data_IF_959510609088
#
_entry.id   IF_959510609088
#
_cell.length_a   1.000
_cell.length_b   1.000
_cell.length_c   1.000
_cell.angle_alpha   90.00
_cell.angle_beta   90.00
_cell.angle_gamma   90.00
#
_symmetry.space_group_name_H-M   'P 1'
#
loop_
_entity.id
_entity.type
_entity.pdbx_description
1 polymer ?
#
# COMPACT_ATOMS: atom_id res chain seq x y z
N UNK A 1 -0.70 15.35 19.27
CA UNK A 1 0.62 14.66 18.71
C UNK A 1 0.65 13.16 18.57
N UNK A 2 0.55 12.94 17.25
CA UNK A 2 0.66 11.57 16.88
C UNK A 2 1.87 11.04 16.80
N UNK A 3 1.94 10.45 17.78
CA UNK A 3 3.08 9.12 17.64
C UNK A 3 3.29 9.14 16.24
N UNK A 4 4.90 9.23 15.84
CA UNK A 4 5.58 9.03 14.52
C UNK A 4 5.57 7.27 14.58
N UNK A 5 5.72 6.50 15.55
CA UNK A 5 5.80 4.91 15.58
C UNK A 5 5.18 4.24 14.64
N UNK A 6 4.40 4.49 13.89
CA UNK A 6 3.30 3.29 13.52
C UNK A 6 3.92 3.10 11.61
N UNK A 7 4.24 4.00 11.07
CA UNK A 7 5.09 3.53 9.65
C UNK A 7 6.82 3.76 10.17
N UNK A 8 7.02 4.44 10.49
CA UNK A 8 8.82 3.71 10.95
C UNK A 8 9.07 2.32 11.79
N UNK A 9 7.73 1.76 12.05
CA UNK A 9 7.44 -0.11 12.04
C UNK A 9 7.99 -0.42 10.76
N UNK A 10 6.86 -0.12 9.79
CA UNK A 10 7.38 -0.48 8.30
C UNK A 10 8.25 -0.53 7.41
N UNK A 11 9.09 0.75 8.26
CA UNK A 11 10.03 1.43 7.18
C UNK A 11 11.29 0.40 7.88
N UNK A 12 11.48 0.09 9.18
CA UNK A 12 12.28 -0.79 9.97
C UNK A 12 11.88 -1.91 9.37
N UNK A 13 11.13 -2.83 9.20
CA UNK A 13 10.70 -4.17 8.48
C UNK A 13 11.23 -4.32 7.01
N UNK A 14 10.88 -3.07 6.02
CA UNK A 14 11.51 -2.70 4.56
C UNK A 14 12.72 -2.16 4.52
N UNK A 15 13.64 -1.99 5.33
CA UNK A 15 14.84 -1.40 5.23
C UNK A 15 15.76 -2.67 5.95
N UNK A 16 15.38 -3.88 6.74
CA UNK A 16 15.85 -5.08 7.29
C UNK A 16 16.05 -5.69 5.79
N UNK A 17 14.92 -5.59 5.18
CA UNK A 17 14.70 -6.44 3.36
C UNK A 17 15.95 -6.01 2.58
N UNK A 18 16.64 -4.66 2.63
CA UNK A 18 17.43 -4.10 1.60
C UNK A 18 18.67 -4.91 2.16
N UNK A 19 19.37 -5.41 3.45
CA UNK A 19 20.58 -5.46 3.93
C UNK A 19 20.48 -7.13 3.91
N UNK A 20 19.88 -7.56 3.47
CA UNK A 20 19.77 -9.10 3.88
C UNK A 20 20.39 -9.63 2.95
N UNK A 21 21.73 -10.44 2.74
CA UNK A 21 22.78 -11.30 1.49
C UNK A 21 21.86 -11.71 1.43
N UNK A 22 21.54 -11.91 -0.43
CA UNK A 22 21.22 -12.32 -1.47
C UNK A 22 20.83 -14.02 -1.24
N UNK A 23 21.85 -14.81 -0.32
CA UNK A 23 21.38 -16.13 0.13
C UNK A 23 20.25 -16.44 0.67
N UNK A 24 20.18 -14.96 1.50
CA UNK A 24 18.80 -15.08 2.74
C UNK A 24 17.81 -14.79 2.45
N UNK A 25 18.06 -13.93 1.14
CA UNK A 25 16.81 -13.31 0.56
C UNK A 25 16.08 -14.98 -0.72
N UNK A 26 16.67 -15.63 -0.76
CA UNK A 26 16.68 -16.58 -2.25
C UNK A 26 16.18 -17.72 -0.50
N UNK A 27 16.42 -17.95 0.21
CA UNK A 27 15.91 -18.75 1.67
C UNK A 27 14.44 -18.14 2.39
N UNK A 28 14.52 -16.97 2.00
CA UNK A 28 13.08 -16.17 2.66
C UNK A 28 11.95 -16.21 1.83
N UNK A 29 12.46 -16.34 0.39
CA UNK A 29 11.24 -16.09 -0.76
C UNK A 29 11.16 -17.88 -0.82
N UNK A 30 11.96 -19.28 -0.55
CA UNK A 30 11.28 -20.09 -1.01
C UNK A 30 10.70 -20.46 0.59
N UNK A 31 10.66 -19.98 1.72
CA UNK A 31 9.44 -19.54 2.88
C UNK A 31 8.18 -18.92 2.54
N UNK A 32 8.34 -17.91 2.10
CA UNK A 32 6.89 -17.46 1.74
C UNK A 32 6.36 -17.78 0.22
N UNK A 33 7.15 -18.35 -0.40
CA UNK A 33 6.42 -18.80 -1.78
C UNK A 33 5.26 -19.57 -1.92
N UNK A 34 4.85 -20.08 -0.76
CA UNK A 34 3.23 -20.69 -0.54
C UNK A 34 2.30 -19.21 -0.37
N UNK A 35 1.19 -19.15 -0.81
CA UNK A 35 0.02 -18.42 0.07
C UNK A 35 -0.13 -18.72 0.70
N UNK A 36 -0.34 -18.17 1.94
CA UNK A 36 -0.89 -19.05 3.19
C UNK A 36 -2.46 -19.03 2.95
N UNK A 37 -2.64 -20.18 2.91
CA UNK A 37 -4.15 -20.70 2.55
C UNK A 37 -5.25 -19.44 3.19
N UNK A 38 -4.83 -18.57 4.32
CA UNK A 38 -5.81 -18.00 4.70
C UNK A 38 -5.97 -16.89 4.02
N UNK A 39 -4.61 -16.34 3.38
CA UNK A 39 -4.71 -15.29 2.41
C UNK A 39 -5.13 -15.54 1.05
N UNK A 40 -5.39 -16.22 0.58
CA UNK A 40 -6.09 -17.17 -0.94
C UNK A 40 -7.50 -17.38 -0.29
N UNK A 41 -7.79 -17.59 0.87
CA UNK A 41 -9.43 -17.33 1.18
C UNK A 41 -9.44 -16.00 1.22
N UNK A 42 -8.98 -15.00 1.59
CA UNK A 42 -9.35 -13.15 1.51
C UNK A 42 -9.56 -12.67 0.53
N UNK A 43 -8.27 -13.12 -0.29
CA UNK A 43 -8.75 -12.53 -1.58
C UNK A 43 -10.04 -13.09 -2.27
N UNK A 44 -9.97 -14.18 -2.29
CA UNK A 44 -10.99 -15.21 -3.01
C UNK A 44 -12.30 -14.68 -2.46
N UNK A 45 -12.83 -13.88 -1.49
CA UNK A 45 -13.95 -13.63 -0.47
C UNK A 45 -14.41 -12.24 -0.90
N UNK A 46 -13.39 -11.51 -0.88
CA UNK A 46 -13.21 -9.80 -1.50
C UNK A 46 -13.48 -9.96 -3.06
N UNK A 47 -12.89 -11.12 -3.82
CA UNK A 47 -13.25 -10.95 -5.03
C UNK A 47 -14.91 -11.40 -5.60
N UNK A 48 -15.74 -12.38 -4.41
CA UNK A 48 -16.97 -12.50 -4.92
C UNK A 48 -17.48 -11.17 -4.11
N UNK A 49 -17.44 -10.36 -3.16
CA UNK A 49 -18.14 -9.07 -3.28
C UNK A 49 -17.56 -8.31 -3.98
N UNK A 50 -16.95 -8.24 -4.56
CA UNK A 50 -16.80 -7.05 -6.38
C UNK A 50 -17.06 -7.79 -7.48
N UNK A 51 -17.44 -9.35 -7.53
CA UNK A 51 -18.70 -9.49 -8.61
C UNK A 51 -19.77 -9.13 -8.30
N UNK A 52 -20.65 -9.08 -6.91
CA UNK A 52 -21.57 -8.80 -6.56
C UNK A 52 -21.98 -7.35 -6.55
N UNK A 53 -20.65 -6.13 -6.21
CA UNK A 53 -20.56 -5.09 -5.98
C UNK A 53 -19.78 -4.56 -6.83
N UNK A 54 -19.20 -4.62 -7.84
CA UNK A 54 -18.04 -3.90 -8.43
C UNK A 54 -17.47 -2.52 -8.31
N UNK A 55 -18.33 -1.70 -7.83
CA UNK A 55 -17.89 -0.29 -7.03
C UNK A 55 -17.20 -0.51 -5.88
N UNK A 56 -17.48 -1.73 -4.86
CA UNK A 56 -17.27 -1.68 -3.71
C UNK A 56 -15.69 -1.43 -3.41
N UNK A 57 -15.71 -0.16 -2.88
CA UNK A 57 -14.03 0.35 -3.15
C UNK A 57 -13.73 -0.43 -1.60
N UNK A 58 -14.16 -0.63 -0.43
CA UNK A 58 -13.45 -1.43 0.26
C UNK A 58 -13.25 -2.57 0.30
N UNK A 59 -13.50 -3.04 -0.89
CA UNK A 59 -13.18 -4.70 -1.49
C UNK A 59 -11.91 -4.79 -2.22
N UNK A 60 -11.85 -3.85 -3.13
CA UNK A 60 -10.93 -3.69 -4.26
C UNK A 60 -9.39 -3.06 -3.01
N UNK A 61 -9.88 -2.08 -2.16
CA UNK A 61 -8.61 -1.94 -1.39
C UNK A 61 -8.03 -3.16 -0.56
N UNK A 62 -9.14 -3.74 0.13
CA UNK A 62 -8.68 -4.96 0.91
C UNK A 62 -7.87 -6.21 -0.12
N UNK A 63 -8.30 -6.34 -1.44
CA UNK A 63 -7.82 -6.96 -2.58
C UNK A 63 -6.21 -6.69 -2.71
N UNK A 64 -6.02 -5.16 -3.13
CA UNK A 64 -4.22 -4.39 -3.12
C UNK A 64 -3.84 -4.33 -2.04
N UNK A 65 -3.78 -4.45 -0.55
CA UNK A 65 -3.46 -4.99 0.35
C UNK A 65 -3.48 -6.26 0.74
N UNK A 66 -3.50 -7.12 0.23
CA UNK A 66 -3.21 -8.74 0.08
C UNK A 66 -2.18 -8.93 -0.28
N UNK A 67 -2.29 -8.54 -2.09
CA UNK A 67 -1.41 -8.43 -3.33
C UNK A 67 0.18 -7.88 -2.70
N UNK A 68 -0.09 -6.32 -2.22
CA UNK A 68 0.92 -5.75 -1.56
C UNK A 68 1.85 -6.37 -0.71
N UNK A 69 1.07 -7.51 0.43
CA UNK A 69 1.73 -7.75 1.46
C UNK A 69 2.52 -9.17 0.82
N UNK A 70 2.21 -9.42 0.14
CA UNK A 70 2.69 -11.26 -0.90
C UNK A 70 4.02 -10.78 -1.30
N UNK A 71 4.19 -9.18 -1.54
CA UNK A 71 5.38 -8.37 -2.31
C UNK A 71 4.41 -9.01 -4.15
N UNK A 72 3.28 -9.23 -4.65
CA UNK A 72 2.72 -8.89 -6.41
C UNK A 72 2.88 -7.40 -6.33
N UNK A 73 3.24 -7.00 -6.47
CA UNK A 73 3.40 -4.92 -6.78
C UNK A 73 2.79 -4.71 -7.65
N UNK A 74 2.96 -5.15 -8.79
CA UNK A 74 2.47 -4.52 -9.99
C UNK A 74 0.92 -5.40 -9.87
N UNK A 75 0.26 -6.01 -9.65
CA UNK A 75 -0.89 -6.45 -9.40
C UNK A 75 -1.75 -5.56 -8.25
N UNK A 76 -1.27 -5.25 -7.21
CA UNK A 76 -1.25 -4.11 -5.95
C UNK A 76 -1.70 -3.16 -6.71
N UNK A 77 -0.78 -2.26 -7.08
CA UNK A 77 -0.67 -0.98 -7.63
C UNK A 77 -1.72 -0.85 -8.58
N UNK A 78 -2.14 -2.04 -9.56
CA UNK A 78 -3.12 -2.03 -10.18
C UNK A 78 -4.50 -1.88 -9.70
N UNK A 79 -4.87 -2.49 -8.43
CA UNK A 79 -5.94 -2.56 -7.79
C UNK A 79 -6.09 -1.34 -7.62
N UNK A 80 -5.26 -0.82 -6.81
CA UNK A 80 -4.92 0.91 -6.40
C UNK A 80 -5.36 1.53 -7.27
N UNK A 81 -4.61 1.94 -8.58
CA UNK A 81 -5.49 2.49 -9.78
C UNK A 81 -7.11 2.74 -9.79
N UNK A 82 -7.21 0.78 -10.22
CA UNK A 82 -8.94 1.14 -10.06
C UNK A 82 -9.69 1.26 -9.17
N UNK A 83 -9.17 1.32 -7.96
CA UNK A 83 -9.70 1.86 -6.65
C UNK A 83 -10.04 2.90 -6.81
N UNK A 84 -8.56 4.29 -7.27
CA UNK A 84 -9.14 5.44 -7.06
C UNK A 84 -9.55 6.11 -8.37
N UNK A 85 -9.51 5.46 -9.40
CA UNK A 85 -10.00 5.93 -10.73
C UNK A 85 -11.93 6.05 -10.41
N UNK A 86 -12.24 5.38 -9.82
CA UNK A 86 -13.52 4.78 -9.38
C UNK A 86 -14.19 5.54 -8.02
N UNK A 87 -13.42 5.94 -7.12
CA UNK A 87 -13.28 6.34 -5.64
C UNK A 87 -12.05 7.67 -5.29
N UNK A 88 -12.36 8.80 -6.10
CA UNK A 88 -11.25 9.53 -6.21
C UNK A 88 -11.11 10.45 -4.47
N UNK A 89 -12.00 10.20 -3.64
CA UNK A 89 -12.05 10.66 -2.94
C UNK A 89 -11.32 9.79 -1.70
N UNK A 90 -10.68 8.35 -2.15
CA UNK A 90 -10.36 6.94 -0.73
C UNK A 90 -9.06 7.90 -0.32
N UNK A 91 -9.23 8.05 0.02
CA UNK A 91 -7.82 8.56 0.99
C UNK A 91 -6.62 7.88 1.12
N UNK A 92 -7.16 6.63 1.91
CA UNK A 92 -6.58 5.38 2.40
C UNK A 92 -5.56 5.28 1.04
N UNK A 93 -6.45 4.89 -0.06
CA UNK A 93 -5.95 4.07 -1.55
C UNK A 93 -5.24 4.98 -1.87
N UNK A 94 -4.19 6.46 -1.59
CA UNK A 94 -3.23 6.80 -2.05
C UNK A 94 -2.71 6.87 -0.96
N UNK A 95 -2.26 6.77 0.29
CA UNK A 95 -1.30 6.34 0.78
C UNK A 95 -0.70 5.14 1.20
N UNK A 96 -1.82 4.09 1.10
CA UNK A 96 -1.04 2.63 0.63
C UNK A 96 -0.39 2.17 -0.49
N UNK A 97 -1.12 2.97 -1.73
CA UNK A 97 -0.29 3.37 -2.67
C UNK A 97 0.85 3.75 -3.13
N UNK A 98 1.22 5.05 -2.60
CA UNK A 98 2.81 5.60 -1.90
C UNK A 98 3.37 4.92 -1.22
N UNK A 99 2.84 4.10 -0.04
CA UNK A 99 3.89 3.33 0.65
C UNK A 99 4.33 2.08 -0.30
N UNK A 100 3.85 1.55 -0.97
CA UNK A 100 4.08 0.36 -2.10
C UNK A 100 5.08 0.65 -3.23
N UNK A 101 4.55 1.75 -3.70
CA UNK A 101 5.85 2.56 -4.80
C UNK A 101 6.94 2.79 -4.05
N UNK A 102 7.19 3.23 -3.29
CA UNK A 102 8.21 3.66 -2.14
C UNK A 102 8.91 2.40 -1.93
N UNK A 103 8.52 0.83 -1.35
CA UNK A 103 9.09 0.18 -0.84
C UNK A 103 9.26 -0.83 -1.98
N UNK A 104 9.07 -0.77 -2.86
CA UNK A 104 9.48 -1.02 -4.18
C UNK A 104 10.55 -0.06 -4.90
N UNK A 105 11.35 0.75 -4.50
CA UNK A 105 11.95 1.75 -5.31
C UNK A 105 11.68 2.94 -5.96
N UNK A 106 10.49 3.00 -6.27
CA UNK A 106 9.48 3.89 -7.21
C UNK A 106 9.23 5.09 -6.67
N UNK A 107 10.47 6.16 -6.24
CA UNK A 107 10.48 7.30 -5.20
C UNK A 107 9.56 8.03 -5.86
N UNK A 108 9.62 8.25 -7.46
CA UNK A 108 9.58 9.30 -7.54
C UNK A 108 7.76 9.29 -7.85
N UNK A 109 7.20 7.81 -8.30
CA UNK A 109 5.83 8.08 -8.51
C UNK A 109 4.95 7.68 -7.02
N UNK A 110 5.81 7.36 -6.19
CA UNK A 110 5.27 7.39 -4.81
C UNK A 110 5.05 8.81 -3.72
N UNK A 111 5.63 9.88 -4.69
CA UNK A 111 5.94 11.41 -4.20
C UNK A 111 4.64 11.80 -5.15
N UNK A 112 4.21 11.50 -6.37
CA UNK A 112 3.14 12.01 -6.99
C UNK A 112 1.91 11.42 -6.91
N UNK A 113 2.12 10.53 -6.39
CA UNK A 113 0.86 9.68 -5.40
C UNK A 113 0.08 10.20 -4.48
N UNK A 114 1.30 10.74 -3.33
CA UNK A 114 1.13 11.68 -1.79
C UNK A 114 0.62 12.50 -2.53
N UNK A 115 0.89 13.83 -3.14
CA UNK A 115 0.69 14.55 -3.37
C UNK A 115 -0.79 14.94 -4.16
N UNK A 116 -0.90 13.69 -5.29
CA UNK A 116 -2.49 13.99 -4.91
C UNK A 116 -3.21 13.01 -3.52
N UNK A 117 -3.02 12.66 -2.98
CA UNK A 117 -3.75 12.03 -1.77
C UNK A 117 -3.77 13.34 -0.77
N UNK A 118 -2.54 14.04 -0.60
CA UNK A 118 -2.76 15.62 0.28
C UNK A 118 -3.68 16.31 -0.05
N UNK A 119 -3.57 16.54 -1.34
CA UNK A 119 -5.37 17.14 -1.98
C UNK A 119 -6.51 16.15 -1.70
N UNK A 120 -6.57 15.18 -1.41
CA UNK A 120 -7.59 14.25 -1.41
C UNK A 120 -8.18 14.63 0.09
N UNK A 121 -7.28 14.21 0.96
CA UNK A 121 -7.42 14.69 2.64
C UNK A 121 -7.59 16.24 3.18
N UNK A 122 -6.92 16.84 2.38
CA UNK A 122 -7.50 18.18 2.79
C UNK A 122 -8.55 18.99 2.28
N UNK A 123 -9.38 18.00 0.75
CA UNK A 123 -10.93 18.16 0.34
C UNK A 123 -11.64 17.51 1.26
N UNK A 124 -11.57 16.66 1.75
CA UNK A 124 -12.60 15.62 2.67
C UNK A 124 -11.97 16.29 4.35
N UNK A 125 -10.99 17.14 4.43
CA UNK A 125 -11.13 17.34 5.96
C UNK A 125 -10.37 16.47 6.93
N UNK A 126 -9.19 15.41 6.80
CA UNK A 126 -8.95 14.58 6.97
C UNK A 126 -7.50 14.78 7.44
N UNK A 127 -7.45 15.34 8.30
CA UNK A 127 -6.06 15.96 8.78
C UNK A 127 -5.21 15.09 9.01
N UNK A 128 -5.74 14.05 9.85
CA UNK A 128 -4.72 12.80 10.46
C UNK A 128 -4.15 12.00 8.64
N UNK A 129 -5.00 11.79 8.15
CA UNK A 129 -3.79 11.32 6.75
C UNK A 129 -2.84 12.56 5.94
N UNK A 130 -3.51 13.82 5.91
CA UNK A 130 -2.74 15.02 5.51
C UNK A 130 -1.57 14.73 6.57
N UNK A 131 -1.65 14.65 7.56
CA UNK A 131 -0.19 15.11 8.27
C UNK A 131 0.80 13.55 8.32
N UNK A 132 -0.07 12.65 8.03
CA UNK A 132 0.95 11.33 7.77
C UNK A 132 1.45 11.22 6.26
N UNK A 133 1.08 11.34 5.33
CA UNK A 133 1.01 11.59 3.96
C UNK A 133 2.19 12.52 3.78
N UNK A 134 1.82 14.11 4.45
CA UNK A 134 2.95 15.08 4.26
C UNK A 134 4.52 14.78 4.56
N UNK A 135 4.42 13.88 6.37
CA UNK A 135 5.67 13.29 7.06
C UNK A 135 6.44 12.23 5.90
N UNK A 136 5.48 11.48 5.08
CA UNK A 136 6.41 10.49 4.58
C UNK A 136 6.85 11.49 2.96
N UNK A 137 5.84 12.23 2.58
CA UNK A 137 6.43 13.04 1.40
C UNK A 137 7.72 14.06 1.63
N UNK A 138 7.60 14.91 2.74
CA UNK A 138 9.11 15.34 3.71
C UNK A 138 10.13 14.20 3.59
N UNK A 139 9.99 13.12 3.86
CA UNK A 139 11.08 11.95 3.48
C UNK A 139 11.49 11.76 2.50
N UNK A 140 10.69 11.38 1.45
CA UNK A 140 10.96 10.61 0.32
C UNK A 140 11.69 12.09 -0.49
N UNK A 141 11.15 13.67 -0.03
CA UNK A 141 12.03 14.31 -0.90
C UNK A 141 13.19 14.82 -0.37
N UNK A 142 13.82 14.10 0.69
CA UNK A 142 15.49 13.94 1.34
C UNK A 142 16.67 13.48 0.37
#
# INVERSE_FOLDING_TARGET
>A
LAEPGHWLRYRILFQFRQSLPFTQILRARSKTAEPDASTMDKIAGLKEILALHPGNSFARYGIAMELAKRGEIEAALAEFDTLLTNDEDYTAGYFMSAQTLAGAGRKSEAIERLKAGIGCAARGGNSHALSEMQAMLDELGR
#
